data_IF_061753358476
#
_entry.id   IF_061753358476
#
_cell.length_a   1.000
_cell.length_b   1.000
_cell.length_c   1.000
_cell.angle_alpha   90.00
_cell.angle_beta   90.00
_cell.angle_gamma   90.00
#
_symmetry.space_group_name_H-M   'P 1'
#
loop_
_entity.id
_entity.type
_entity.pdbx_description
1 polymer ?
#
# COMPACT_ATOMS: atom_id res chain seq x y z
N UNK A 1 16.03 -20.77 -39.79
CA UNK A 1 15.96 -21.22 -38.83
C UNK A 1 15.58 -20.36 -38.52
N UNK A 2 15.62 -20.27 -38.27
CA UNK A 2 15.64 -19.40 -37.35
C UNK A 2 14.73 -19.26 -36.93
N UNK A 3 14.48 -19.25 -37.09
CA UNK A 3 13.95 -18.00 -37.13
C UNK A 3 13.42 -17.81 -35.83
N UNK A 4 13.11 -18.35 -35.43
CA UNK A 4 13.42 -18.14 -34.49
C UNK A 4 13.31 -17.62 -33.17
N UNK A 5 13.24 -17.34 -33.36
CA UNK A 5 13.65 -16.96 -32.91
C UNK A 5 13.17 -15.72 -32.24
N UNK A 6 12.88 -15.45 -32.91
CA UNK A 6 12.50 -14.33 -32.38
C UNK A 6 11.58 -14.86 -31.30
N UNK A 7 11.68 -14.71 -31.47
CA UNK A 7 10.79 -14.56 -30.72
C UNK A 7 10.22 -14.18 -30.12
N UNK A 8 10.84 -14.01 -29.67
CA UNK A 8 10.69 -14.33 -28.31
C UNK A 8 10.56 -13.24 -28.04
N UNK A 9 10.86 -12.21 -27.81
CA UNK A 9 10.77 -11.81 -27.48
C UNK A 9 10.11 -11.22 -26.93
N UNK A 10 9.73 -11.23 -27.48
CA UNK A 10 8.64 -10.67 -26.59
C UNK A 10 8.12 -10.51 -25.68
N UNK A 11 8.59 -10.93 -25.26
CA UNK A 11 7.89 -10.73 -24.40
C UNK A 11 7.72 -10.05 -23.82
N UNK A 12 8.44 -9.84 -23.66
CA UNK A 12 8.74 -9.16 -22.49
C UNK A 12 8.00 -8.66 -21.99
N UNK A 13 7.73 -8.21 -22.27
CA UNK A 13 7.10 -7.39 -21.93
C UNK A 13 6.78 -7.18 -21.47
N UNK A 14 6.32 -7.37 -20.94
CA UNK A 14 5.25 -6.87 -19.84
C UNK A 14 5.81 -6.45 -19.00
N UNK A 15 5.87 -5.82 -18.84
CA UNK A 15 6.01 -5.23 -18.03
C UNK A 15 5.53 -5.09 -17.42
N UNK A 16 5.13 -4.13 -16.96
CA UNK A 16 4.22 -3.58 -16.86
C UNK A 16 4.14 -3.49 -15.49
N UNK A 17 4.23 -2.77 -15.06
CA UNK A 17 3.88 -2.58 -14.48
C UNK A 17 3.72 -2.34 -13.09
N UNK A 18 3.88 -1.85 -12.85
CA UNK A 18 4.30 -0.56 -12.77
C UNK A 18 3.42 -0.27 -11.53
N UNK A 19 2.76 -0.63 -11.10
CA UNK A 19 2.24 0.01 -10.21
C UNK A 19 2.26 -0.29 -9.31
N UNK A 20 3.20 -1.21 -8.46
CA UNK A 20 2.99 -1.80 -7.18
C UNK A 20 3.44 -0.76 -6.41
N UNK A 21 2.81 -0.20 -5.29
CA UNK A 21 2.91 0.68 -4.23
C UNK A 21 3.36 0.35 -3.49
N UNK A 22 4.44 0.95 -2.73
CA UNK A 22 5.14 1.09 -1.40
C UNK A 22 4.79 0.69 -0.54
N UNK A 23 5.11 0.16 0.76
CA UNK A 23 4.76 0.00 1.90
C UNK A 23 5.86 0.99 2.96
N UNK A 24 5.25 2.00 3.61
CA UNK A 24 6.53 2.35 4.51
C UNK A 24 5.53 2.42 5.49
N UNK A 25 6.20 1.08 6.75
CA UNK A 25 5.87 0.82 8.20
C UNK A 25 6.90 1.21 9.06
N UNK A 26 6.09 2.04 9.84
CA UNK A 26 7.34 2.57 10.78
C UNK A 26 7.27 1.77 12.25
N UNK A 27 5.84 0.96 11.92
CA UNK A 27 5.60 -0.20 13.39
C UNK A 27 5.85 -1.21 13.27
N UNK A 28 6.91 -1.75 11.78
CA UNK A 28 7.18 -3.00 11.64
C UNK A 28 7.28 -4.00 12.77
N UNK A 29 7.89 -3.65 13.78
CA UNK A 29 7.90 -4.59 14.70
C UNK A 29 7.09 -4.95 15.30
N UNK A 30 6.01 -4.29 15.16
CA UNK A 30 4.74 -4.64 16.35
C UNK A 30 3.60 -5.17 15.37
N UNK A 31 3.51 -4.57 13.80
CA UNK A 31 2.83 -4.56 13.42
C UNK A 31 3.09 -5.27 11.88
N UNK A 32 2.91 -6.38 11.37
CA UNK A 32 3.23 -6.68 10.34
C UNK A 32 2.41 -6.77 9.17
N UNK A 33 2.78 -5.76 7.76
CA UNK A 33 2.01 -5.26 7.22
C UNK A 33 2.46 -5.91 5.65
N UNK A 34 1.77 -5.89 4.62
CA UNK A 34 2.30 -5.98 2.81
C UNK A 34 1.03 -5.56 2.04
N UNK A 35 1.37 -4.95 1.36
CA UNK A 35 0.38 -5.32 0.36
C UNK A 35 0.29 -5.56 -0.71
N UNK A 36 -0.97 -5.87 -1.33
CA UNK A 36 -1.29 -6.78 -2.45
C UNK A 36 -1.61 -6.23 -4.05
N UNK A 37 -1.70 -6.43 -5.09
CA UNK A 37 -1.65 -6.10 -6.04
C UNK A 37 -2.82 -4.39 -5.71
N UNK A 38 -2.61 -3.70 -6.39
CA UNK A 38 -3.52 -2.64 -6.63
C UNK A 38 -4.60 -3.36 -8.05
N UNK A 39 -5.91 -2.93 -8.28
CA UNK A 39 -6.16 -2.90 -8.93
C UNK A 39 -7.68 -1.96 -9.20
N UNK A 40 -7.63 -1.78 -10.47
CA UNK A 40 -8.71 -0.75 -11.31
C UNK A 40 -10.46 -1.61 -11.05
N UNK A 41 -11.45 -0.85 -10.98
CA UNK A 41 -12.38 -1.50 -11.40
C UNK A 41 -13.33 -0.16 -11.06
N UNK A 42 -14.26 0.09 -12.12
CA UNK A 42 -15.44 0.72 -12.24
C UNK A 42 -14.91 2.61 -11.61
N UNK A 43 -13.41 3.11 -12.00
CA UNK A 43 -12.93 4.09 -12.08
C UNK A 43 -12.69 4.32 -10.48
N UNK A 44 -12.04 3.02 -9.75
CA UNK A 44 -11.65 2.79 -8.57
C UNK A 44 -10.64 2.58 -8.81
N UNK A 45 -9.40 2.25 -7.90
CA UNK A 45 -8.21 2.13 -7.64
C UNK A 45 -8.98 1.19 -6.43
N UNK A 46 -8.13 -0.28 -5.99
CA UNK A 46 -8.47 -1.04 -5.03
C UNK A 46 -7.00 -1.63 -4.40
N UNK A 47 -6.67 -1.15 -3.59
CA UNK A 47 -5.58 -1.87 -2.85
C UNK A 47 -5.69 -3.05 -1.73
N UNK A 48 -5.52 -4.08 -1.82
CA UNK A 48 -5.54 -4.67 -0.19
C UNK A 48 -4.33 -4.10 0.85
N UNK A 49 -4.52 -4.13 1.73
CA UNK A 49 -3.51 -4.00 2.83
C UNK A 49 -3.65 -4.96 3.57
N UNK A 50 -3.11 -6.03 4.24
CA UNK A 50 -2.99 -7.10 4.96
C UNK A 50 -2.11 -6.91 6.04
N UNK A 51 -2.82 -6.52 7.53
CA UNK A 51 -1.95 -6.36 8.79
C UNK A 51 -2.28 -7.83 9.93
N UNK A 52 -1.32 -8.07 10.15
CA UNK A 52 -1.43 -9.07 11.42
C UNK A 52 -0.48 -8.29 12.61
N UNK A 53 -0.72 -8.20 13.60
CA UNK A 53 -0.39 -7.84 14.57
C UNK A 53 0.55 -9.08 15.31
N UNK A 54 1.70 -8.21 15.89
CA UNK A 54 3.21 -8.93 16.27
C UNK A 54 3.41 -8.66 17.79
N UNK A 55 2.97 -7.58 18.50
CA UNK A 55 3.35 -7.14 19.25
C UNK A 55 2.38 -5.87 20.06
N UNK A 56 2.00 -5.18 20.96
CA UNK A 56 1.42 -4.02 21.62
C UNK A 56 2.26 -3.06 20.50
N UNK A 57 1.46 -2.02 20.17
CA UNK A 57 1.67 -0.67 19.73
C UNK A 57 2.47 0.09 20.53
N UNK A 58 2.54 -0.05 21.61
CA UNK A 58 2.78 0.45 23.01
C UNK A 58 4.58 -0.14 22.96
N UNK A 59 4.79 -1.25 22.51
CA UNK A 59 6.37 -1.46 22.53
C UNK A 59 6.89 -0.99 21.54
N UNK A 60 6.36 -0.03 20.45
CA UNK A 60 6.94 0.88 19.20
C UNK A 60 6.69 2.39 19.58
N UNK A 61 6.50 2.72 20.51
CA UNK A 61 6.35 3.75 21.40
C UNK A 61 4.90 4.17 20.62
N UNK A 62 3.68 3.97 20.46
CA UNK A 62 2.37 4.43 20.43
C UNK A 62 2.18 4.27 21.81
N UNK A 63 1.48 5.37 21.79
CA UNK A 63 0.25 5.94 22.97
C UNK A 63 -0.88 5.48 23.21
N UNK A 64 -0.91 4.76 21.56
CA UNK A 64 -2.74 4.16 21.56
C UNK A 64 -2.17 3.15 21.06
N UNK A 65 -3.35 1.76 21.10
CA UNK A 65 -3.44 1.21 19.86
C UNK A 65 -3.77 1.12 18.75
N UNK A 66 -4.79 2.53 18.21
CA UNK A 66 -5.43 3.17 17.23
C UNK A 66 -4.04 3.10 16.25
N UNK A 67 -3.94 2.73 14.76
CA UNK A 67 -3.04 3.01 14.11
C UNK A 67 -3.18 3.61 13.09
N UNK A 68 -2.64 4.98 12.83
CA UNK A 68 -3.14 5.65 11.75
C UNK A 68 -2.53 5.08 9.90
N UNK A 69 -3.14 4.99 9.57
CA UNK A 69 -2.48 4.53 7.85
C UNK A 69 -3.32 5.80 6.90
N UNK A 70 -2.45 6.22 6.19
CA UNK A 70 -2.57 6.94 4.86
C UNK A 70 -2.11 6.04 3.46
N UNK A 71 -2.79 6.50 2.81
CA UNK A 71 -2.65 5.90 1.05
C UNK A 71 -2.46 7.46 0.62
N UNK A 72 -1.10 7.17 -0.27
CA UNK A 72 -0.72 8.67 -0.68
C UNK A 72 -0.32 8.58 -1.91
N UNK A 73 -0.53 9.47 -3.22
CA UNK A 73 -0.31 9.85 -4.43
C UNK A 73 1.00 10.79 -4.51
N UNK A 74 1.78 9.98 -5.09
CA UNK A 74 2.65 11.25 -4.71
C UNK A 74 3.18 11.21 -6.61
N UNK A 75 3.30 12.55 -7.22
CA UNK A 75 3.68 12.90 -8.38
C UNK A 75 4.67 13.09 -8.28
N UNK A 76 5.29 13.62 -10.15
CA UNK A 76 6.74 13.45 -10.46
C UNK A 76 7.48 14.43 -9.46
N UNK A 77 6.95 15.64 -9.42
CA UNK A 77 7.69 16.66 -8.67
C UNK A 77 7.77 16.47 -7.16
N UNK A 78 7.68 15.40 -6.61
CA UNK A 78 7.74 15.13 -5.24
C UNK A 78 6.44 15.80 -4.31
N UNK A 79 5.44 15.78 -4.81
CA UNK A 79 3.95 16.29 -4.39
C UNK A 79 3.72 15.27 -3.92
N UNK A 80 2.75 15.30 -3.00
CA UNK A 80 2.34 14.10 -2.34
C UNK A 80 0.70 14.59 -1.86
N UNK A 81 0.14 13.85 -2.06
CA UNK A 81 -1.30 14.34 -1.43
C UNK A 81 -2.01 12.94 -1.03
N UNK A 82 -3.28 13.05 -0.11
CA UNK A 82 -3.78 12.05 0.72
C UNK A 82 -4.80 11.48 0.18
N UNK A 83 -4.77 10.60 -0.67
CA UNK A 83 -5.81 9.83 -1.38
C UNK A 83 -6.89 9.15 -0.14
N UNK A 84 -6.33 8.65 0.87
CA UNK A 84 -7.49 7.77 1.56
C UNK A 84 -6.48 7.44 2.94
N UNK A 85 -6.92 8.05 4.25
CA UNK A 85 -7.00 7.80 5.53
C UNK A 85 -7.78 7.10 6.75
N UNK A 86 -6.81 7.16 7.78
CA UNK A 86 -8.16 6.41 8.73
C UNK A 86 -6.85 6.07 9.87
N UNK A 87 -7.83 5.34 10.94
CA UNK A 87 -7.50 4.44 11.87
C UNK A 87 -8.10 3.13 11.77
N UNK A 88 -7.15 2.50 12.86
CA UNK A 88 -7.59 0.93 12.72
C UNK A 88 -6.84 0.68 14.52
N UNK A 89 -7.87 -0.27 14.46
CA UNK A 89 -7.47 -0.85 15.69
C UNK A 89 -6.47 -2.11 15.79
N UNK A 90 -5.14 -2.05 16.38
CA UNK A 90 -4.17 -2.99 16.21
C UNK A 90 -3.93 -4.04 17.17
N UNK A 91 -5.49 -4.55 17.75
CA UNK A 91 -5.41 -5.40 19.11
C UNK A 91 -5.92 -6.46 18.46
N UNK A 92 -5.81 -6.37 17.22
CA UNK A 92 -6.84 -8.05 16.36
C UNK A 92 -5.57 -9.07 16.33
N UNK A 93 -5.84 -10.14 17.02
CA UNK A 93 -5.28 -10.78 16.80
C UNK A 93 -5.13 -11.91 15.57
N UNK A 94 -6.18 -11.96 15.03
CA UNK A 94 -5.86 -12.96 13.31
C UNK A 94 -5.64 -12.32 12.59
N UNK A 95 -4.91 -12.05 11.42
CA UNK A 95 -4.53 -11.22 9.91
C UNK A 95 -5.86 -10.82 9.63
N UNK A 96 -6.11 -9.54 8.77
CA UNK A 96 -6.98 -8.78 8.51
C UNK A 96 -6.44 -8.48 7.07
N UNK A 97 -7.53 -8.32 6.20
CA UNK A 97 -7.17 -7.43 4.88
C UNK A 97 -8.27 -6.23 5.03
N UNK A 98 -7.90 -4.75 4.93
CA UNK A 98 -8.27 -3.79 4.42
C UNK A 98 -8.60 -3.69 3.00
N UNK A 99 -9.09 -3.22 2.38
CA UNK A 99 -9.29 -2.70 0.95
C UNK A 99 -9.31 -1.33 0.98
N UNK A 100 -8.13 -0.77 0.71
CA UNK A 100 -8.49 1.05 0.18
C UNK A 100 -8.35 1.17 -0.89
N UNK A 101 -9.86 2.45 -0.84
CA UNK A 101 -10.08 2.72 -2.27
C UNK A 101 -10.20 4.24 -2.24
N UNK A 102 -9.82 4.42 -3.92
CA UNK A 102 -9.43 6.21 -4.30
C UNK A 102 -10.00 6.21 -5.57
N UNK A 103 -9.89 7.29 -6.14
CA UNK A 103 -10.16 7.58 -7.03
C UNK A 103 -9.58 7.06 -7.78
N UNK A 104 -9.74 6.49 -8.88
CA UNK A 104 -8.17 5.93 -10.00
C UNK A 104 -7.55 6.87 -10.81
N UNK A 105 -8.96 8.17 -11.36
CA UNK A 105 -8.13 9.33 -12.06
C UNK A 105 -6.75 9.99 -11.04
N UNK A 106 -7.38 9.71 -9.65
CA UNK A 106 -6.42 10.69 -8.89
C UNK A 106 -5.27 10.52 -8.94
N UNK A 107 -5.08 8.72 -8.70
CA UNK A 107 -3.70 7.75 -8.71
C UNK A 107 -3.01 7.79 -9.91
N UNK A 108 -3.55 8.13 -11.06
CA UNK A 108 -2.96 7.39 -12.18
C UNK A 108 -2.07 8.22 -12.55
N UNK A 109 -0.85 7.25 -12.79
CA UNK A 109 0.45 8.41 -13.11
C UNK A 109 1.45 8.30 -12.04
N UNK A 110 1.15 8.04 -10.76
CA UNK A 110 1.58 8.60 -9.70
C UNK A 110 2.02 7.55 -8.64
N UNK A 111 2.97 7.62 -8.00
CA UNK A 111 3.44 6.59 -7.06
C UNK A 111 2.80 6.54 -6.00
N UNK A 112 2.01 5.68 -5.37
CA UNK A 112 1.34 4.96 -4.30
C UNK A 112 2.17 4.59 -3.23
N UNK A 113 2.17 5.24 -2.04
CA UNK A 113 2.71 5.09 -0.45
C UNK A 113 2.00 4.71 -0.02
N UNK A 114 1.45 3.51 0.73
CA UNK A 114 1.03 3.39 2.25
C UNK A 114 2.13 3.90 3.30
N UNK A 115 1.36 4.22 4.13
CA UNK A 115 2.18 4.45 5.30
C UNK A 115 1.13 4.20 6.74
N UNK A 116 2.24 3.59 7.83
CA UNK A 116 1.39 3.07 9.32
C UNK A 116 2.42 3.80 9.84
N UNK A 117 1.60 4.23 11.06
CA UNK A 117 1.88 4.95 12.24
C UNK A 117 1.42 4.86 13.53
N UNK A 118 2.11 5.83 13.96
CA UNK A 118 1.26 5.75 15.79
C UNK A 118 0.22 6.97 15.21
N UNK A 119 -1.18 6.76 15.92
CA UNK A 119 -1.67 7.84 16.11
C UNK A 119 -1.47 8.52 16.64
N UNK A 120 -1.01 10.24 16.60
CA UNK A 120 -0.49 11.33 16.82
C UNK A 120 -1.56 11.83 18.12
N UNK A 121 -1.29 11.88 19.23
CA UNK A 121 -2.02 13.01 20.23
C UNK A 121 -2.35 14.07 19.86
N UNK A 122 -3.71 14.65 19.63
CA UNK A 122 -4.39 15.85 19.55
C UNK A 122 -3.64 17.00 20.21
#
# INVERSE_FOLDING_TARGET
>A
MDAKALLLGSLCLAAPFADAATLDNALSACLAARLGAPHTAEGQLHLPLTLEARRSTGECGCTSALVRYRLLARGASADSFVLQEGLLDSRQDTPRTLTLVADAGLASGRELVVTLGCQAPD
#
